data_IF_992181718323
#
_entry.id   IF_992181718323
#
_cell.length_a   1.000
_cell.length_b   1.000
_cell.length_c   1.000
_cell.angle_alpha   90.00
_cell.angle_beta   90.00
_cell.angle_gamma   90.00
#
_symmetry.space_group_name_H-M   'P 1'
#
loop_
_entity.id
_entity.type
_entity.pdbx_description
1 polymer ?
#
# COMPACT_ATOMS: atom_id res chain seq x y z
N UNK A 1 32.38 30.41 8.22
CA UNK A 1 32.51 29.45 7.93
C UNK A 1 31.14 28.16 8.41
N UNK A 2 31.44 27.62 7.17
CA UNK A 2 29.96 26.55 7.52
C UNK A 2 30.18 25.46 8.95
N UNK A 3 29.31 25.36 9.71
CA UNK A 3 28.93 23.98 10.32
C UNK A 3 28.61 22.91 9.88
N UNK A 4 29.55 22.05 10.49
CA UNK A 4 28.54 20.72 9.87
C UNK A 4 27.30 20.84 10.17
N UNK A 5 26.29 20.98 10.87
CA UNK A 5 25.26 20.90 10.92
C UNK A 5 24.53 21.50 9.71
N UNK A 6 25.00 22.98 9.56
CA UNK A 6 24.34 23.59 8.43
C UNK A 6 24.16 22.35 7.41
N UNK A 7 25.13 21.98 6.83
CA UNK A 7 25.39 21.19 5.80
C UNK A 7 24.53 19.91 5.83
N UNK A 8 24.50 18.85 6.71
CA UNK A 8 23.70 17.81 7.34
C UNK A 8 22.24 18.01 7.56
N UNK A 9 21.70 19.19 7.64
CA UNK A 9 20.34 19.40 7.72
C UNK A 9 19.39 19.49 6.64
N UNK A 10 20.07 19.72 5.39
CA UNK A 10 19.39 19.73 3.83
C UNK A 10 19.83 18.00 3.42
N UNK A 11 20.36 17.49 3.83
CA UNK A 11 20.52 16.16 3.43
C UNK A 11 19.52 15.00 4.41
N UNK A 12 19.57 15.62 5.73
CA UNK A 12 18.60 14.66 6.33
C UNK A 12 16.81 14.95 6.17
N UNK A 13 16.60 16.46 5.79
CA UNK A 13 15.21 16.70 5.47
C UNK A 13 14.98 16.03 3.76
N UNK A 14 15.70 15.74 2.98
CA UNK A 14 15.88 15.56 1.89
C UNK A 14 15.43 14.14 1.11
N UNK A 15 16.00 13.24 2.51
CA UNK A 15 15.49 11.76 2.49
C UNK A 15 14.44 11.59 2.71
N UNK A 16 13.48 12.39 4.10
CA UNK A 16 12.50 11.88 4.79
C UNK A 16 11.51 12.18 3.41
N UNK A 17 11.66 13.37 2.35
CA UNK A 17 10.64 13.50 1.37
C UNK A 17 10.45 12.16 0.45
N UNK A 18 11.49 12.17 0.37
CA UNK A 18 11.90 11.08 -0.70
C UNK A 18 11.08 9.62 0.02
N UNK A 19 11.60 9.22 0.77
CA UNK A 19 11.09 8.28 1.89
C UNK A 19 9.33 8.48 1.79
N UNK A 20 8.86 9.22 1.91
CA UNK A 20 7.04 10.08 2.23
C UNK A 20 6.78 9.44 0.47
N UNK A 21 7.16 9.20 -0.59
CA UNK A 21 6.90 8.99 -1.32
C UNK A 21 7.24 7.89 -1.72
N UNK A 22 7.89 6.60 -1.12
CA UNK A 22 7.27 5.38 -0.67
C UNK A 22 6.27 5.13 0.40
N UNK A 23 6.53 5.74 1.53
CA UNK A 23 5.77 5.59 2.23
C UNK A 23 4.28 6.37 1.76
N UNK A 24 3.93 6.78 0.67
CA UNK A 24 2.58 7.05 -0.03
C UNK A 24 1.68 5.43 -0.36
N UNK A 25 2.91 4.98 -1.01
CA UNK A 25 2.36 3.60 -1.76
C UNK A 25 1.73 2.54 -0.44
N UNK A 26 2.59 2.78 0.47
CA UNK A 26 2.42 1.87 1.75
C UNK A 26 1.32 2.48 2.48
N UNK A 27 1.23 3.65 2.37
CA UNK A 27 -0.41 4.23 3.27
C UNK A 27 -1.21 4.54 2.19
N UNK A 28 -1.51 4.08 1.26
CA UNK A 28 -2.48 4.33 0.18
C UNK A 28 -3.52 2.55 0.55
N UNK A 29 -4.94 3.44 0.57
CA UNK A 29 -5.85 1.98 1.38
C UNK A 29 -5.93 0.35 0.22
N UNK A 30 -5.35 1.17 -0.48
CA UNK A 30 -5.93 0.19 -1.31
C UNK A 30 -4.30 -0.88 -2.26
N UNK A 31 -3.69 -0.31 -2.18
CA UNK A 31 -2.02 -0.85 -2.92
C UNK A 31 -1.76 -1.55 -2.08
N UNK A 32 -1.40 -2.09 -0.74
CA UNK A 32 -0.79 -3.07 -0.05
C UNK A 32 -1.84 -4.41 -0.14
N UNK A 33 -3.60 -4.11 -0.80
CA UNK A 33 -4.11 -5.28 -0.59
C UNK A 33 -3.99 -6.07 -2.13
N UNK A 34 -3.83 -5.02 -3.28
CA UNK A 34 -3.68 -5.46 -4.34
C UNK A 34 -2.11 -6.05 -4.74
N UNK A 35 -0.98 -5.79 -3.76
CA UNK A 35 0.15 -6.40 -3.88
C UNK A 35 -0.27 -7.72 -3.44
N UNK A 36 -0.44 -7.47 -2.07
CA UNK A 36 -0.91 -8.79 -1.46
C UNK A 36 -1.66 -10.18 -2.02
N UNK A 37 -3.00 -9.49 -3.00
CA UNK A 37 -3.37 -10.23 -3.65
C UNK A 37 -2.45 -10.84 -5.03
N UNK A 38 -1.42 -10.42 -5.38
CA UNK A 38 -0.90 -10.80 -6.64
C UNK A 38 0.42 -11.22 -5.96
N UNK A 39 0.71 -11.95 -4.55
CA UNK A 39 1.71 -12.06 -4.36
C UNK A 39 2.31 -13.93 -4.50
N UNK A 40 0.79 -14.77 -5.20
CA UNK A 40 1.07 -16.24 -5.40
C UNK A 40 0.59 -16.08 -7.00
N UNK A 41 0.80 -15.15 -7.45
CA UNK A 41 0.77 -14.82 -9.16
C UNK A 41 -0.18 -14.13 -9.65
N UNK A 42 -0.22 -14.07 -11.57
CA UNK A 42 -0.84 -13.19 -11.69
C UNK A 42 -2.17 -13.12 -11.68
N UNK A 43 -3.09 -11.82 -11.62
CA UNK A 43 -4.59 -11.92 -11.82
C UNK A 43 -5.10 -11.33 -12.79
N UNK A 44 -5.99 -11.73 -12.84
CA UNK A 44 -7.00 -10.39 -13.88
C UNK A 44 -7.75 -9.32 -12.98
N UNK A 45 -8.30 -8.57 -13.72
CA UNK A 45 -9.00 -7.20 -13.30
C UNK A 45 -10.22 -7.45 -12.35
N UNK A 46 -10.91 -8.84 -13.16
CA UNK A 46 -11.86 -9.31 -12.50
C UNK A 46 -12.05 -10.28 -11.16
N UNK A 47 -10.69 -10.16 -11.06
CA UNK A 47 -10.29 -11.23 -10.12
C UNK A 47 -9.81 -10.49 -8.39
N UNK A 48 -9.32 -9.21 -9.12
CA UNK A 48 -8.50 -8.74 -8.15
C UNK A 48 -9.67 -7.58 -7.35
N UNK A 49 -10.69 -7.15 -8.35
CA UNK A 49 -11.79 -6.47 -7.54
C UNK A 49 -12.64 -7.59 -6.81
N UNK A 50 -12.88 -8.98 -7.25
CA UNK A 50 -13.76 -9.82 -6.43
C UNK A 50 -12.77 -10.27 -5.34
N UNK A 51 -11.56 -10.16 -4.98
CA UNK A 51 -10.52 -10.59 -3.63
C UNK A 51 -10.64 -8.86 -3.31
N UNK A 52 -10.59 -8.16 -3.50
CA UNK A 52 -10.72 -6.63 -2.58
C UNK A 52 -12.26 -6.40 -2.29
N UNK A 53 -12.81 -6.69 -1.07
CA UNK A 53 -13.42 -6.15 -0.86
C UNK A 53 -13.78 -4.69 -0.62
N UNK A 54 -14.86 -4.54 -0.99
CA UNK A 54 -15.16 -2.83 -1.20
C UNK A 54 -14.22 -2.07 -2.49
N UNK A 55 -13.10 -2.22 -2.92
CA UNK A 55 -12.74 -1.78 -4.12
C UNK A 55 -14.27 -1.42 -5.17
N UNK A 56 -13.78 0.04 -5.59
CA UNK A 56 -14.77 0.15 -7.26
C UNK A 56 -13.62 -0.10 -8.05
N UNK A 57 -14.52 -0.35 -9.22
CA UNK A 57 -13.90 -0.57 -10.19
C UNK A 57 -12.70 0.70 -10.78
N UNK A 58 -13.39 1.53 -10.38
CA UNK A 58 -12.37 2.92 -10.58
C UNK A 58 -11.15 3.27 -9.74
N UNK A 59 -11.25 3.05 -8.61
CA UNK A 59 -10.55 2.79 -7.40
C UNK A 59 -9.56 1.74 -8.19
N UNK A 60 -9.78 0.33 -8.16
CA UNK A 60 -9.06 -0.41 -8.47
C UNK A 60 -8.15 0.16 -10.12
N UNK A 61 -9.05 0.31 -10.93
CA UNK A 61 -8.21 1.11 -11.84
C UNK A 61 -6.73 2.02 -11.87
N UNK A 62 -7.48 2.92 -11.13
CA UNK A 62 -6.22 3.86 -10.47
C UNK A 62 -5.10 3.57 -9.61
N UNK A 63 -5.46 2.31 -8.95
CA UNK A 63 -4.20 1.73 -8.29
C UNK A 63 -3.77 1.03 -8.62
N UNK A 64 -3.97 -0.15 -9.98
CA UNK A 64 -2.80 -0.59 -10.77
C UNK A 64 -2.36 0.36 -11.71
N UNK A 65 -2.83 1.21 -12.21
CA UNK A 65 -2.74 1.95 -13.02
C UNK A 65 -1.05 3.17 -11.73
N UNK A 66 -1.65 3.19 -11.26
CA UNK A 66 -0.42 3.90 -10.13
C UNK A 66 0.96 2.98 -9.76
N UNK A 67 0.24 1.73 -9.70
CA UNK A 67 1.62 0.57 -9.36
C UNK A 67 2.62 -0.01 -10.34
N UNK A 68 1.54 0.29 -11.79
CA UNK A 68 2.84 -0.20 -12.68
C UNK A 68 3.31 1.44 -13.07
N UNK A 69 2.91 2.54 -13.00
CA UNK A 69 3.57 3.72 -13.32
C UNK A 69 5.00 3.54 -12.28
N UNK A 70 4.97 2.91 -11.11
CA UNK A 70 6.07 3.12 -9.97
C UNK A 70 6.98 1.80 -9.94
N UNK A 71 6.38 0.58 -11.05
CA UNK A 71 7.20 -0.40 -11.47
C UNK A 71 6.87 -1.38 -10.26
N UNK A 72 6.04 -1.52 -9.41
CA UNK A 72 5.62 -2.58 -8.77
C UNK A 72 4.80 -3.60 -8.82
N UNK A 73 4.06 -3.42 -10.17
CA UNK A 73 3.49 -4.41 -11.08
C UNK A 73 3.49 -4.35 -12.75
N UNK A 74 3.36 -5.42 -13.59
CA UNK A 74 3.40 -5.56 -15.10
C UNK A 74 1.90 -5.55 -15.08
N UNK A 75 1.62 -4.90 -16.42
CA UNK A 75 0.09 -5.18 -16.98
C UNK A 75 0.34 -6.19 -18.18
N UNK A 76 0.23 -7.28 -18.37
CA UNK A 76 0.37 -8.18 -19.75
C UNK A 76 -1.02 -8.22 -20.21
N UNK A 77 -0.88 -8.09 -21.78
CA UNK A 77 -2.40 -8.03 -22.40
C UNK A 77 -1.50 -9.25 -23.70
N UNK A 78 -2.35 -10.42 -23.32
CA UNK A 78 -2.53 -11.55 -24.55
C UNK A 78 -3.17 -11.51 -25.26
N UNK A 79 -2.48 -11.23 -26.58
CA UNK A 79 -3.58 -11.84 -27.75
C UNK A 79 -4.27 -12.70 -28.39
N UNK A 80 -5.26 -13.49 -27.38
CA UNK A 80 -5.60 -14.53 -27.66
C UNK A 80 -7.39 -13.63 -27.61
N UNK A 81 -8.24 -14.92 -28.20
CA UNK A 81 -10.11 -14.31 -28.42
C UNK A 81 -10.49 -15.19 -27.32
N UNK A 82 -11.28 -14.27 -26.51
CA UNK A 82 -11.19 -13.00 -26.08
C UNK A 82 -9.60 -12.35 -25.24
N UNK A 83 -9.62 -11.42 -26.04
CA UNK A 83 -7.80 -10.72 -25.17
C UNK A 83 -8.30 -10.80 -23.75
N UNK A 84 -6.65 -11.25 -22.94
CA UNK A 84 -6.46 -11.53 -21.78
C UNK A 84 -5.84 -10.40 -21.24
N UNK A 85 -6.28 -9.51 -20.20
CA UNK A 85 -5.00 -8.83 -19.56
C UNK A 85 -5.12 -9.00 -18.30
N UNK A 86 -3.85 -9.26 -17.84
CA UNK A 86 -3.57 -9.96 -16.26
C UNK A 86 -2.47 -8.96 -15.57
N UNK A 87 -2.51 -9.01 -14.61
CA UNK A 87 -1.51 -8.00 -13.89
C UNK A 87 -0.33 -8.64 -12.80
N UNK A 88 0.94 -8.34 -12.51
CA UNK A 88 1.87 -9.49 -11.77
C UNK A 88 2.68 -8.72 -11.46
N UNK A 89 2.94 -9.33 -10.08
CA UNK A 89 4.37 -8.29 -9.10
C UNK A 89 5.89 -8.82 -10.32
N UNK A 90 6.33 -7.44 -10.31
CA UNK A 90 7.96 -7.78 -10.60
C UNK A 90 8.59 -8.39 -9.70
N UNK A 91 10.16 -8.09 -9.65
CA UNK A 91 10.53 -8.63 -9.03
C UNK A 91 11.05 -7.64 -7.87
N UNK A 92 11.16 -6.33 -8.21
CA UNK A 92 10.68 -5.14 -6.60
C UNK A 92 9.50 -5.12 -5.82
N UNK A 93 8.27 -5.60 -7.21
CA UNK A 93 7.10 -5.80 -6.26
C UNK A 93 7.00 -6.66 -5.34
N UNK A 94 7.77 -7.76 -5.63
CA UNK A 94 7.86 -9.21 -4.54
C UNK A 94 8.70 -8.69 -3.24
N UNK A 95 9.70 -7.69 -3.53
CA UNK A 95 10.28 -7.42 -2.64
C UNK A 95 9.43 -6.69 -1.37
N UNK A 96 8.58 -5.41 -1.95
CA UNK A 96 7.66 -4.51 -1.23
C UNK A 96 6.59 -5.89 -0.57
N UNK A 97 5.99 -6.66 -1.12
CA UNK A 97 5.24 -7.60 -0.54
C UNK A 97 6.34 -8.17 0.88
N UNK A 98 7.28 -8.88 0.87
CA UNK A 98 7.81 -8.66 2.08
C UNK A 98 8.26 -8.14 2.73
N UNK A 99 8.38 -6.88 2.78
CA UNK A 99 8.67 -5.58 3.49
C UNK A 99 7.04 -5.30 4.22
N UNK A 100 6.16 -5.82 3.47
CA UNK A 100 4.71 -5.36 4.14
C UNK A 100 4.17 -6.29 4.21
N UNK A 101 4.18 -7.58 4.50
CA UNK A 101 3.51 -8.56 5.18
C UNK A 101 3.67 -9.03 6.22
N UNK A 102 4.63 -8.21 7.29
CA UNK A 102 4.37 -8.69 8.75
C UNK A 102 3.60 -7.36 9.23
N UNK A 103 3.42 -6.00 8.41
CA UNK A 103 2.84 -5.02 8.54
C UNK A 103 1.18 -5.35 8.72
N UNK A 104 1.02 -6.19 7.73
CA UNK A 104 -0.36 -6.76 7.08
C UNK A 104 -0.54 -7.70 8.42
N UNK A 105 0.04 -8.58 8.44
CA UNK A 105 -0.33 -10.00 9.39
C UNK A 105 -0.08 -9.05 10.76
N UNK A 106 0.17 -7.60 11.31
CA UNK A 106 -0.18 -7.02 12.37
C UNK A 106 -1.00 -6.76 12.49
N UNK A 107 -1.73 -5.98 11.30
CA UNK A 107 -2.78 -5.11 11.24
C UNK A 107 -4.05 -6.34 11.63
N UNK A 108 -3.97 -7.31 10.93
CA UNK A 108 -5.01 -8.45 10.99
C UNK A 108 -5.09 -8.99 12.82
N UNK A 109 -3.83 -9.50 13.33
CA UNK A 109 -3.76 -9.77 14.67
C UNK A 109 -4.06 -8.57 15.56
N UNK A 110 -3.83 -7.56 15.29
CA UNK A 110 -4.57 -6.48 16.68
C UNK A 110 -5.52 -5.80 16.18
N UNK A 111 -6.39 -5.76 15.14
CA UNK A 111 -7.92 -5.49 15.06
C UNK A 111 -9.24 -4.73 16.14
N UNK A 112 -8.92 -6.41 16.91
CA UNK A 112 -9.49 -6.28 18.07
C UNK A 112 -9.61 -5.73 18.87
N UNK A 113 -8.21 -5.63 19.01
CA UNK A 113 -7.66 -4.42 20.48
C UNK A 113 -7.68 -3.05 20.48
N UNK A 114 -7.68 -2.64 18.65
CA UNK A 114 -8.04 -1.47 18.11
C UNK A 114 -9.28 -1.22 18.53
N UNK A 115 -10.27 -1.96 17.82
CA UNK A 115 -11.55 -1.90 18.21
C UNK A 115 -12.03 -1.44 19.46
N UNK A 116 -11.46 -2.23 20.43
CA UNK A 116 -11.75 -2.54 22.10
C UNK A 116 -11.11 -0.78 22.28
N UNK A 117 -9.55 -0.64 22.19
CA UNK A 117 -9.26 0.72 22.71
C UNK A 117 -10.39 1.60 22.00
N UNK A 118 -10.76 1.66 20.88
CA UNK A 118 -11.43 3.03 20.13
C UNK A 118 -12.41 2.74 21.38
N UNK A 119 -13.65 1.83 21.44
CA UNK A 119 -14.74 2.31 22.65
C UNK A 119 -14.63 2.09 23.48
N UNK A 120 -13.44 2.13 24.50
CA UNK A 120 -12.39 2.54 25.74
C UNK A 120 -12.88 3.88 25.76
N UNK A 121 -11.88 4.48 24.70
CA UNK A 121 -11.75 6.00 24.61
C UNK A 121 -12.97 6.43 24.19
N UNK A 122 -14.29 6.54 23.14
CA UNK A 122 -15.23 6.87 22.58
C UNK A 122 -16.46 6.66 24.04
N UNK A 123 -16.12 6.16 25.42
CA UNK A 123 -16.66 6.04 26.22
C UNK A 123 -16.26 7.04 27.19
N UNK A 124 -15.44 7.56 27.34
CA UNK A 124 -15.04 8.35 28.60
C UNK A 124 -15.92 9.61 28.85
N UNK A 125 -16.25 9.91 29.87
CA UNK A 125 -16.62 11.43 30.31
C UNK A 125 -15.55 12.24 28.75
N UNK A 126 -16.50 13.52 29.11
CA UNK A 126 -16.09 14.28 28.00
C UNK A 126 -15.16 15.50 29.07
N UNK A 127 -14.09 15.23 29.19
CA UNK A 127 -13.26 15.98 30.19
C UNK A 127 -11.98 15.96 29.67
N UNK A 128 -11.88 15.14 28.16
CA UNK A 128 -10.59 15.07 27.65
C UNK A 128 -10.12 16.66 27.25
N UNK A 129 -10.52 17.35 27.39
CA UNK A 129 -10.10 18.27 26.20
C UNK A 129 -9.39 19.30 27.51
N UNK A 130 -7.69 19.51 27.06
CA UNK A 130 -6.96 20.22 27.52
C UNK A 130 -7.21 21.58 27.85
#
# INVERSE_FOLDING_TARGET
>A
MTTPDSESRPARQQEPCRTREVLDIVGDKWSLLVVRNLSQGPLRFTELKRAIDGISQRMLTVTLRSLERDGILTRTVRNVMPPHVSYELTPMGKTLRQATAPLLEWSTAHLAHIDAARATYDARPDTSLP
#
